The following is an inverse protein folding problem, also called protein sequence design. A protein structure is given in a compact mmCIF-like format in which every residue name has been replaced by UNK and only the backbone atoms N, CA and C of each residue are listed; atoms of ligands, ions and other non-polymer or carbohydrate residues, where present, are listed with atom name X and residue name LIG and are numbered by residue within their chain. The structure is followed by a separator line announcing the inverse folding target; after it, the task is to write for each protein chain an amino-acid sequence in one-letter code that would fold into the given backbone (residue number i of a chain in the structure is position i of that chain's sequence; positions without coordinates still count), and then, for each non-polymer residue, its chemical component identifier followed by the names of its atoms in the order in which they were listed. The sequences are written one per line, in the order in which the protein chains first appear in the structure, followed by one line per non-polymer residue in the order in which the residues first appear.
data_IF_671977742075
#
_entry.id   IF_671977742075
#
_cell.length_a   1.000
_cell.length_b   1.000
_cell.length_c   1.000
_cell.angle_alpha   90.00
_cell.angle_beta   90.00
_cell.angle_gamma   90.00
#
_symmetry.space_group_name_H-M   'P 1'
#
loop_
_entity.id
_entity.type
_entity.pdbx_description
1 polymer ?
#
# COMPACT_ATOMS: atom_id res chain seq x y z
N UNK A 1 26.01 -39.67 32.20
CA UNK A 1 25.11 -40.13 31.72
C UNK A 1 24.11 -38.36 31.10
N UNK A 2 24.56 -37.96 29.90
CA UNK A 2 24.43 -37.20 29.36
C UNK A 2 22.90 -36.90 29.03
N UNK A 3 22.36 -36.30 29.44
CA UNK A 3 21.01 -36.03 29.18
C UNK A 3 20.58 -35.53 27.65
N UNK A 4 20.29 -36.05 26.77
CA UNK A 4 20.28 -35.55 25.12
C UNK A 4 18.74 -34.56 25.28
N UNK A 5 18.76 -33.43 24.99
CA UNK A 5 17.63 -32.57 24.73
C UNK A 5 16.40 -33.03 23.94
N UNK A 6 15.36 -33.28 24.01
CA UNK A 6 14.50 -34.29 23.61
C UNK A 6 13.81 -33.47 22.10
N UNK A 7 13.70 -32.17 22.27
CA UNK A 7 13.01 -30.65 21.76
C UNK A 7 14.44 -30.24 20.17
N UNK A 8 14.56 -31.46 19.36
CA UNK A 8 15.27 -31.32 17.73
C UNK A 8 14.48 -30.25 17.70
N UNK A 9 15.16 -28.89 16.83
CA UNK A 9 14.74 -28.21 15.66
C UNK A 9 13.97 -28.57 14.84
N UNK A 10 12.84 -28.12 14.99
CA UNK A 10 11.41 -27.72 14.21
C UNK A 10 11.44 -26.61 13.34
N UNK A 11 12.13 -25.69 12.78
CA UNK A 11 12.31 -24.61 11.97
C UNK A 11 13.14 -24.72 11.10
N UNK A 12 13.93 -25.67 10.32
CA UNK A 12 14.30 -25.27 8.62
C UNK A 12 13.87 -24.29 8.42
N UNK A 13 14.33 -22.89 8.25
CA UNK A 13 14.08 -22.13 7.13
C UNK A 13 14.60 -22.76 6.20
N UNK A 14 13.23 -22.91 4.81
CA UNK A 14 14.06 -23.28 3.84
C UNK A 14 14.84 -22.09 2.94
N UNK A 15 15.85 -22.54 3.22
CA UNK A 15 16.76 -21.67 2.26
C UNK A 15 15.92 -21.54 0.87
N UNK A 16 16.25 -20.31 0.34
CA UNK A 16 16.05 -20.50 -0.85
C UNK A 16 17.06 -20.86 -1.64
N UNK A 17 17.40 -21.97 -3.04
CA UNK A 17 18.01 -22.20 -3.39
C UNK A 17 18.82 -21.67 -4.50
N UNK A 18 18.15 -20.56 -4.96
CA UNK A 18 18.16 -19.42 -5.92
C UNK A 18 17.87 -18.18 -5.08
N UNK A 19 18.50 -16.79 -5.62
CA UNK A 19 17.98 -15.39 -5.91
C UNK A 19 16.02 -15.17 -5.95
N UNK A 20 15.35 -15.08 -5.30
CA UNK A 20 14.13 -14.65 -6.62
C UNK A 20 14.32 -13.54 -7.17
N UNK A 21 13.36 -13.50 -8.55
CA UNK A 21 13.88 -13.25 -9.52
C UNK A 21 12.87 -12.05 -9.03
N UNK A 22 12.72 -10.56 -8.77
CA UNK A 22 11.85 -9.70 -8.33
C UNK A 22 12.12 -8.72 -10.20
N UNK A 23 12.48 -9.02 -10.87
CA UNK A 23 12.81 -8.00 -12.30
C UNK A 23 11.08 -8.30 -12.70
N UNK A 24 9.82 -8.88 -12.30
CA UNK A 24 8.57 -8.68 -13.01
C UNK A 24 7.68 -6.86 -12.05
N UNK A 25 8.54 -6.99 -11.09
CA UNK A 25 8.34 -5.97 -10.34
C UNK A 25 8.90 -4.44 -10.56
N UNK A 26 8.07 -3.67 -11.66
CA UNK A 26 8.96 -2.68 -12.26
C UNK A 26 8.03 -1.45 -11.87
N UNK A 27 6.92 -1.67 -11.24
CA UNK A 27 6.02 -0.86 -10.89
C UNK A 27 5.69 -0.58 -9.18
N UNK A 28 6.07 0.44 -8.68
CA UNK A 28 5.70 0.76 -7.43
C UNK A 28 4.19 1.37 -7.49
N UNK A 29 3.14 1.00 -6.93
CA UNK A 29 1.71 1.64 -6.80
C UNK A 29 1.68 2.19 -5.25
N UNK A 30 2.34 1.86 -4.88
CA UNK A 30 1.68 2.42 -3.21
C UNK A 30 3.36 3.16 -2.15
N UNK A 31 3.84 4.49 -2.14
CA UNK A 31 4.37 4.77 -1.65
C UNK A 31 4.28 6.22 -1.12
N UNK A 32 5.12 6.94 -0.45
CA UNK A 32 5.17 8.68 -0.21
C UNK A 32 6.12 9.30 -0.57
N UNK A 33 5.59 10.29 -1.89
CA UNK A 33 7.22 10.62 -2.54
C UNK A 33 6.60 11.46 -2.91
N UNK A 34 5.33 12.63 -2.09
CA UNK A 34 5.28 13.91 -2.25
C UNK A 34 6.05 14.78 -1.21
N UNK A 35 6.67 15.72 -1.40
CA UNK A 35 7.77 16.09 -0.22
C UNK A 35 7.25 17.06 0.83
N UNK A 36 6.93 16.33 1.83
CA UNK A 36 5.93 17.07 3.42
C UNK A 36 5.04 17.45 3.47
N UNK A 37 3.96 16.47 2.68
CA UNK A 37 2.64 16.88 2.65
C UNK A 37 2.02 15.62 3.76
N UNK A 38 2.69 14.70 4.29
CA UNK A 38 2.17 13.54 4.94
C UNK A 38 3.62 12.77 5.66
N UNK A 39 3.74 11.41 6.46
CA UNK A 39 4.52 10.85 7.07
C UNK A 39 5.86 10.31 6.10
N UNK A 40 5.77 10.92 5.00
CA UNK A 40 6.65 10.52 3.60
C UNK A 40 7.82 11.26 3.81
N UNK A 41 8.36 11.57 2.63
CA UNK A 41 9.70 12.15 2.58
C UNK A 41 9.61 13.56 2.91
N UNK A 42 10.62 14.15 3.54
CA UNK A 42 10.50 15.27 4.07
C UNK A 42 10.68 16.46 3.19
N UNK A 43 11.88 16.22 2.03
CA UNK A 43 11.85 16.90 1.20
C UNK A 43 12.42 16.41 -0.35
N UNK A 44 12.35 17.41 -1.00
CA UNK A 44 12.68 17.10 -2.71
C UNK A 44 14.07 16.47 -3.22
N UNK A 45 14.79 16.58 -2.21
CA UNK A 45 16.20 16.14 -2.00
C UNK A 45 16.14 14.66 -1.85
N UNK A 46 15.11 14.45 -1.09
CA UNK A 46 14.82 12.91 -0.41
C UNK A 46 14.28 12.32 -1.16
N UNK A 47 13.00 12.58 -2.03
CA UNK A 47 12.87 12.35 -2.84
C UNK A 47 13.12 11.65 -4.26
N UNK A 48 14.09 12.21 -4.53
CA UNK A 48 14.96 12.47 -5.77
C UNK A 48 15.92 10.94 -5.57
N UNK A 49 16.64 11.36 -4.32
CA UNK A 49 17.59 10.22 -4.03
C UNK A 49 16.70 8.95 -4.01
N UNK A 50 15.59 8.75 -3.13
CA UNK A 50 14.39 7.05 -3.32
C UNK A 50 14.47 7.14 -4.40
N UNK A 51 13.36 8.02 -5.44
CA UNK A 51 13.22 7.75 -6.87
C UNK A 51 14.92 7.29 -7.46
N UNK A 52 15.81 7.53 -7.24
CA UNK A 52 17.28 7.04 -8.40
C UNK A 52 17.24 5.62 -7.46
N UNK A 53 17.36 5.08 -6.13
CA UNK A 53 17.30 4.10 -5.70
C UNK A 53 16.15 3.44 -6.15
N UNK A 54 15.02 3.57 -6.32
CA UNK A 54 14.10 2.41 -6.90
C UNK A 54 14.47 2.49 -9.14
N UNK A 55 15.00 3.19 -9.28
CA UNK A 55 15.46 3.29 -10.49
C UNK A 55 16.45 2.04 -11.04
N UNK A 56 17.46 2.03 -9.69
CA UNK A 56 18.49 1.30 -10.06
C UNK A 56 18.06 -0.19 -9.69
N UNK A 57 17.33 -0.25 -8.43
CA UNK A 57 16.33 -1.70 -8.31
C UNK A 57 15.34 -2.03 -9.70
N UNK A 58 15.68 -1.19 -10.43
CA UNK A 58 14.97 -1.80 -11.79
C UNK A 58 13.36 -1.04 -11.97
N UNK A 59 12.43 -0.30 -11.19
CA UNK A 59 11.74 0.08 -10.96
C UNK A 59 11.41 1.35 -12.50
N UNK A 60 10.47 1.69 -13.11
CA UNK A 60 10.31 2.29 -14.27
C UNK A 60 9.19 2.80 -13.98
N UNK A 61 8.72 3.03 -13.17
CA UNK A 61 7.32 3.61 -12.41
C UNK A 61 7.03 3.73 -11.24
N UNK A 62 6.51 5.02 -11.08
CA UNK A 62 5.97 4.98 -9.45
C UNK A 62 4.38 5.45 -8.84
N UNK A 63 3.45 4.86 -8.78
CA UNK A 63 2.35 6.13 -8.57
C UNK A 63 2.04 6.06 -6.40
N UNK A 64 2.91 7.43 -6.84
CA UNK A 64 2.69 7.66 -5.11
C UNK A 64 1.22 7.69 -4.73
N UNK A 65 0.65 7.47 -3.41
CA UNK A 65 -0.63 7.72 -2.82
C UNK A 65 0.10 8.28 -1.34
N UNK A 66 0.30 9.82 -1.81
CA UNK A 66 0.27 9.99 0.01
C UNK A 66 -1.14 10.11 0.70
N UNK A 67 -1.32 10.47 1.93
CA UNK A 67 -2.56 10.41 2.59
C UNK A 67 -3.09 11.25 2.07
N UNK A 68 -4.42 11.14 2.07
CA UNK A 68 -5.80 11.80 2.90
C UNK A 68 -6.61 11.49 3.87
N UNK A 69 -6.38 12.26 5.24
CA UNK A 69 -6.83 12.02 6.31
C UNK A 69 -7.32 13.20 6.99
N UNK A 70 -8.89 13.06 7.11
CA UNK A 70 -9.73 14.55 7.55
C UNK A 70 -9.10 15.25 8.98
N UNK A 71 -8.60 14.62 9.73
CA UNK A 71 -7.99 14.74 11.17
C UNK A 71 -6.29 15.32 11.24
N UNK A 72 -5.71 14.20 10.21
CA UNK A 72 -4.57 14.28 10.75
C UNK A 72 -3.44 14.56 9.53
N UNK A 73 -4.08 14.57 7.95
CA UNK A 73 -3.09 14.73 6.65
C UNK A 73 -4.29 15.50 5.36
N UNK A 74 -4.52 16.96 5.75
CA UNK A 74 -5.68 17.47 5.27
C UNK A 74 -5.08 18.41 3.78
N UNK A 75 -4.37 16.88 3.00
CA UNK A 75 -4.41 16.75 1.78
C UNK A 75 -5.62 16.66 0.83
N UNK A 76 -5.58 17.42 -0.29
CA UNK A 76 -6.26 17.03 -1.37
C UNK A 76 -5.91 16.85 -2.66
N UNK A 77 -7.07 16.76 -3.42
CA UNK A 77 -6.50 16.28 -5.17
C UNK A 77 -5.31 17.72 -5.12
N UNK A 78 -6.01 18.86 -5.36
CA UNK A 78 -4.95 20.04 -5.71
C UNK A 78 -3.76 20.06 -5.22
N UNK A 79 -3.72 19.60 -3.82
CA UNK A 79 -2.33 19.61 -3.05
C UNK A 79 -1.30 18.73 -3.61
N UNK A 80 -2.26 17.34 -4.00
CA UNK A 80 -1.24 16.23 -4.59
C UNK A 80 -0.50 16.11 -6.28
N UNK A 81 -1.78 17.27 -6.71
CA UNK A 81 -1.11 17.13 -8.32
C UNK A 81 -0.51 18.04 -8.34
N UNK A 82 -0.22 19.44 -7.57
CA UNK A 82 1.07 20.28 -7.78
C UNK A 82 2.08 19.86 -7.48
N UNK A 83 2.07 18.94 -6.07
CA UNK A 83 3.32 18.36 -5.92
C UNK A 83 4.15 16.61 -6.91
N UNK A 84 2.75 16.62 -7.38
CA UNK A 84 3.09 15.46 -8.46
C UNK A 84 3.88 16.35 -9.44
N UNK A 85 3.66 17.46 -9.94
CA UNK A 85 3.78 18.52 -11.16
C UNK A 85 5.46 18.84 -10.82
N UNK A 86 5.41 18.77 -9.53
CA UNK A 86 6.70 19.57 -8.78
C UNK A 86 7.85 18.53 -8.77
N UNK A 87 7.66 16.97 -8.68
CA UNK A 87 8.39 16.03 -8.79
C UNK A 87 8.90 15.97 -9.57
N UNK A 88 7.91 15.93 -10.94
CA UNK A 88 7.93 15.46 -12.31
C UNK A 88 9.27 16.63 -13.00
N UNK A 89 8.85 17.87 -12.51
CA UNK A 89 10.01 18.65 -13.07
C UNK A 89 11.22 18.45 -12.43
N UNK A 90 11.12 18.22 -11.18
CA UNK A 90 12.58 17.71 -10.61
C UNK A 90 13.36 16.32 -11.28
N UNK A 91 12.43 15.62 -11.76
CA UNK A 91 12.90 14.47 -12.37
C UNK A 91 13.62 14.67 -13.85
N UNK A 92 12.76 15.70 -14.47
CA UNK A 92 13.29 15.97 -15.82
C UNK A 92 14.82 16.59 -15.55
N UNK A 93 15.11 17.49 -14.07
CA UNK A 93 16.53 17.49 -14.50
C UNK A 93 17.66 16.85 -13.86
N UNK A 94 17.09 15.82 -13.62
CA UNK A 94 18.27 14.63 -13.50
C UNK A 94 18.64 13.64 -14.47
N UNK A 95 17.29 13.79 -15.47
CA UNK A 95 18.10 12.94 -16.61
C UNK A 95 17.34 11.36 -16.22
N UNK A 96 16.31 10.92 -14.78
CA UNK A 96 15.82 9.85 -14.27
C UNK A 96 14.99 9.20 -15.49
N UNK A 97 15.22 8.32 -16.15
CA UNK A 97 14.28 8.09 -16.91
C UNK A 97 12.85 6.66 -15.99
N UNK A 98 11.81 7.65 -15.39
CA UNK A 98 11.22 6.67 -14.00
C UNK A 98 9.92 7.75 -14.21
N UNK A 99 9.04 6.82 -14.42
CA UNK A 99 7.33 7.58 -14.55
C UNK A 99 7.07 8.04 -13.66
N UNK A 100 6.48 8.88 -13.17
CA UNK A 100 6.17 9.28 -11.87
C UNK A 100 4.38 9.62 -11.89
N UNK A 101 3.61 9.04 -10.91
CA UNK A 101 2.02 9.46 -10.68
C UNK A 101 1.91 10.06 -9.35
N UNK A 102 1.04 10.36 -9.36
CA UNK A 102 0.50 10.63 -7.79
C UNK A 102 -1.29 10.35 -8.00
N UNK A 103 -1.75 9.84 -6.90
CA UNK A 103 -3.01 9.61 -6.52
C UNK A 103 -3.16 10.05 -4.81
N UNK A 104 -4.27 9.28 -4.01
CA UNK A 104 -3.86 9.06 -2.74
C UNK A 104 -4.36 8.06 -1.86
N UNK A 105 -4.01 7.54 -1.09
CA UNK A 105 -4.07 6.73 -0.64
C UNK A 105 -4.95 7.79 1.13
N UNK A 106 -6.46 6.91 0.64
CA UNK A 106 -7.73 7.08 1.27
C UNK A 106 -7.99 6.93 3.02
N UNK A 107 -7.94 7.25 3.84
CA UNK A 107 -8.05 6.52 5.33
C UNK A 107 -9.73 6.64 4.75
N UNK A 108 -10.38 5.51 5.33
CA UNK A 108 -12.02 5.58 5.67
C UNK A 108 -12.72 6.25 7.06
N UNK A 109 -12.31 7.44 7.27
CA UNK A 109 -12.48 8.54 8.14
C UNK A 109 -14.17 9.31 7.44
N UNK A 110 -14.62 9.68 8.49
CA UNK A 110 -16.03 10.96 8.51
C UNK A 110 -16.09 12.28 6.88
N UNK A 111 -14.88 11.96 6.55
CA UNK A 111 -14.49 13.48 5.88
C UNK A 111 -14.35 12.13 4.05
N UNK A 112 -14.33 10.93 4.04
CA UNK A 112 -14.12 9.61 2.85
C UNK A 112 -15.41 9.41 2.04
N UNK A 113 -16.77 9.33 2.69
CA UNK A 113 -17.55 8.62 2.34
C UNK A 113 -18.31 10.50 1.43
N UNK A 114 -18.72 11.03 2.13
CA UNK A 114 -18.53 12.59 0.65
C UNK A 114 -17.76 12.21 -0.25
N UNK A 115 -16.95 12.35 -0.78
CA UNK A 115 -15.90 12.45 -1.42
C UNK A 115 -16.16 11.40 -2.29
N UNK A 116 -16.40 10.31 -1.84
CA UNK A 116 -17.69 8.94 -2.99
C UNK A 116 -18.60 9.01 -3.49
N UNK A 117 -19.72 10.01 -2.88
CA UNK A 117 -20.68 10.55 -3.53
C UNK A 117 -20.64 11.58 -4.03
N UNK A 118 -19.47 12.47 -4.27
CA UNK A 118 -19.31 13.28 -5.23
C UNK A 118 -18.61 12.96 -6.47
N UNK A 119 -18.09 11.67 -6.25
CA UNK A 119 -17.43 11.10 -7.49
C UNK A 119 -15.91 11.84 -7.65
N UNK A 120 -15.46 12.22 -6.13
CA UNK A 120 -14.24 13.33 -6.01
C UNK A 120 -12.99 12.34 -5.93
N UNK A 121 -13.10 11.57 -6.10
CA UNK A 121 -11.47 10.11 -4.95
C UNK A 121 -10.83 10.08 -6.31
N UNK A 122 -9.82 10.13 -6.23
CA UNK A 122 -8.34 10.28 -7.32
C UNK A 122 -8.33 8.61 -7.92
N UNK A 123 -8.19 8.24 -8.44
CA UNK A 123 -8.13 6.89 -8.98
C UNK A 123 -7.01 6.54 -9.84
N UNK A 124 -6.24 5.59 -10.55
CA UNK A 124 -5.16 5.15 -11.62
C UNK A 124 -5.47 3.92 -12.07
N UNK A 125 -4.81 3.85 -13.25
CA UNK A 125 -5.23 2.65 -14.45
C UNK A 125 -6.85 3.08 -14.59
N UNK A 126 -7.61 1.37 -14.95
CA UNK A 126 -8.67 1.47 -15.07
C UNK A 126 -9.70 1.66 -13.62
N UNK A 127 -9.64 2.82 -13.41
CA UNK A 127 -10.78 3.90 -12.07
C UNK A 127 -10.27 2.94 -10.72
N UNK A 128 -9.21 2.52 -10.58
CA UNK A 128 -8.61 1.98 -8.97
C UNK A 128 -8.23 3.26 -7.95
N UNK A 129 -8.85 3.33 -6.61
CA UNK A 129 -9.36 3.46 -5.56
C UNK A 129 -8.47 3.21 -4.55
N UNK A 130 -7.09 3.78 -3.79
CA UNK A 130 -6.18 2.83 -3.02
C UNK A 130 -6.56 3.20 -1.55
N UNK A 131 -7.25 2.47 -0.65
CA UNK A 131 -8.05 2.86 0.76
C UNK A 131 -7.43 2.00 1.82
N UNK A 132 -7.27 3.05 2.69
CA UNK A 132 -6.63 2.25 4.35
C UNK A 132 -7.91 2.09 5.12
N UNK A 133 -8.23 1.13 6.48
CA UNK A 133 -8.84 0.92 6.98
C UNK A 133 -8.06 1.76 8.75
N UNK A 134 -8.81 1.93 9.20
CA UNK A 134 -8.41 2.51 10.60
C UNK A 134 -7.51 1.24 11.20
N UNK A 135 -6.37 1.04 11.95
CA UNK A 135 -5.52 -0.22 12.67
C UNK A 135 -6.21 -0.51 13.58
N UNK A 136 -7.04 -0.50 14.42
CA UNK A 136 -7.97 -0.43 15.72
C UNK A 136 -9.35 -0.91 15.96
N UNK A 137 -10.02 -0.77 14.99
CA UNK A 137 -11.10 -1.82 13.89
C UNK A 137 -11.33 -1.57 13.06
N UNK A 138 -12.21 -2.18 11.91
CA UNK A 138 -12.96 -2.07 10.97
C UNK A 138 -14.03 -0.59 10.87
N UNK A 139 -14.15 -0.31 9.97
CA UNK A 139 -15.42 0.92 10.65
C UNK A 139 -16.58 -0.32 10.09
N UNK A 140 -17.54 0.45 10.92
CA UNK A 140 -18.71 -0.37 11.17
C UNK A 140 -19.47 -0.29 9.67
N UNK A 141 -19.43 0.55 8.96
CA UNK A 141 -20.42 1.09 7.67
C UNK A 141 -19.75 0.50 6.34
N UNK A 142 -18.39 -0.18 6.55
CA UNK A 142 -17.50 -0.76 5.63
C UNK A 142 -18.23 -1.36 4.08
N UNK A 143 -18.50 -2.05 4.50
CA UNK A 143 -19.49 -3.34 3.40
C UNK A 143 -20.37 -2.09 2.73
N UNK A 144 -21.12 -1.09 3.52
CA UNK A 144 -21.76 -0.34 2.52
C UNK A 144 -20.99 0.53 1.84
N UNK A 145 -19.97 1.09 2.13
CA UNK A 145 -19.25 2.06 1.51
C UNK A 145 -18.48 1.27 0.16
N UNK A 146 -18.19 0.28 0.36
CA UNK A 146 -17.17 -0.19 -0.52
C UNK A 146 -18.72 -0.58 -2.10
N UNK A 147 -20.01 -1.14 -1.45
CA UNK A 147 -21.37 -1.31 -2.77
C UNK A 147 -20.97 0.16 -3.28
N UNK A 148 -20.96 1.41 -2.06
CA UNK A 148 -21.17 2.67 -3.03
C UNK A 148 -20.15 3.37 -3.92
N UNK A 149 -18.69 2.60 -3.52
CA UNK A 149 -17.78 3.22 -4.17
C UNK A 149 -17.70 1.89 -5.38
N UNK A 150 -17.96 0.93 -5.72
CA UNK A 150 -18.31 -0.41 -6.64
C UNK A 150 -19.45 0.50 -7.47
N UNK A 151 -20.83 1.25 -7.39
CA UNK A 151 -21.32 1.70 -8.15
C UNK A 151 -21.19 2.51 -8.65
N UNK A 152 -20.39 3.77 -7.71
CA UNK A 152 -19.69 4.82 -8.72
C UNK A 152 -18.52 4.31 -9.55
N UNK A 153 -18.10 3.43 -9.86
CA UNK A 153 -17.50 2.35 -10.74
C UNK A 153 -16.27 2.58 -10.42
N UNK A 154 -15.74 2.39 -9.27
CA UNK A 154 -14.78 2.72 -8.58
C UNK A 154 -14.32 1.07 -8.54
N UNK A 155 -13.05 0.59 -9.07
CA UNK A 155 -12.25 -0.58 -8.03
C UNK A 155 -11.36 -0.71 -7.00
N UNK A 156 -12.08 -1.30 -5.98
CA UNK A 156 -11.29 -1.07 -4.96
C UNK A 156 -10.24 -1.56 -4.86
N UNK A 157 -8.68 -1.05 -3.79
CA UNK A 157 -7.91 -1.27 -3.49
C UNK A 157 -7.74 -1.31 -1.84
N UNK A 158 -7.47 -2.40 -1.31
CA UNK A 158 -7.00 -1.89 0.07
C UNK A 158 -5.95 -2.17 0.90
N UNK A 159 -5.71 -1.09 1.12
CA UNK A 159 -3.88 -0.78 1.48
C UNK A 159 -3.42 -1.61 2.57
N UNK A 160 -2.12 -2.53 2.89
CA UNK A 160 -1.67 -3.06 3.33
C UNK A 160 -2.57 -4.32 4.61
N UNK A 161 -3.67 -4.60 3.65
CA UNK A 161 -4.82 -5.64 4.84
C UNK A 161 -4.24 -6.79 5.79
N UNK A 162 -2.57 -7.04 5.27
CA UNK A 162 -1.88 -7.76 6.32
C UNK A 162 -1.45 -7.22 7.92
N UNK A 163 -1.77 -5.51 7.90
CA UNK A 163 -1.42 -4.95 9.11
C UNK A 163 -2.61 -4.97 9.90
N UNK A 164 -3.45 -5.53 9.37
CA UNK A 164 -4.81 -5.23 10.33
C UNK A 164 -5.17 -6.30 11.20
N UNK A 165 -4.99 -6.12 12.61
CA UNK A 165 -4.19 -7.00 13.42
C UNK A 165 -6.18 -7.55 14.13
N UNK A 166 -6.95 -7.26 13.97
CA UNK A 166 -8.67 -7.71 14.00
C UNK A 166 -9.21 -8.73 13.06
N UNK A 167 -7.81 -8.93 11.89
CA UNK A 167 -8.70 -10.16 10.51
C UNK A 167 -7.64 -10.83 10.86
N UNK A 168 -6.63 -10.85 11.85
CA UNK A 168 -5.13 -12.02 11.60
C UNK A 168 -6.15 -13.57 12.11
N UNK A 169 -6.86 -13.24 13.00
CA UNK A 169 -7.46 -14.85 13.60
C UNK A 169 -9.12 -15.27 12.76
N UNK A 170 -9.33 -14.11 12.21
CA UNK A 170 -10.81 -14.09 11.32
C UNK A 170 -10.53 -14.02 9.47
N UNK A 171 -9.75 -14.68 8.71
CA UNK A 171 -8.91 -14.70 7.51
C UNK A 171 -10.24 -14.79 6.57
N UNK A 172 -11.51 -15.28 7.03
CA UNK A 172 -12.84 -15.23 6.27
C UNK A 172 -13.35 -14.12 5.77
N UNK A 173 -12.71 -13.35 6.71
CA UNK A 173 -13.26 -11.71 6.37
C UNK A 173 -12.21 -11.04 5.15
N UNK A 174 -11.03 -11.07 4.80
CA UNK A 174 -10.06 -11.32 3.54
C UNK A 174 -10.74 -12.00 2.14
N UNK A 175 -11.55 -13.46 2.48
CA UNK A 175 -12.25 -13.84 1.50
C UNK A 175 -13.48 -13.56 0.91
N UNK A 176 -14.39 -12.67 2.15
CA UNK A 176 -15.84 -11.89 1.90
C UNK A 176 -15.45 -10.75 1.11
N UNK A 177 -13.96 -10.06 1.38
CA UNK A 177 -13.83 -8.91 0.55
C UNK A 177 -13.25 -9.13 -0.68
N UNK A 178 -12.50 -10.48 -1.12
CA UNK A 178 -12.16 -10.90 -2.44
C UNK A 178 -13.43 -11.48 -2.91
N UNK A 179 -14.66 -11.75 -2.36
CA UNK A 179 -15.92 -12.58 -3.40
C UNK A 179 -16.48 -11.28 -3.64
N UNK A 180 -16.21 -10.06 -3.14
CA UNK A 180 -16.86 -8.58 -3.67
C UNK A 180 -15.92 -7.59 -4.61
N UNK A 181 -15.12 -8.30 -5.25
CA UNK A 181 -14.35 -7.76 -6.38
C UNK A 181 -13.27 -6.50 -5.10
N UNK A 182 -12.73 -6.95 -3.94
CA UNK A 182 -11.71 -5.52 -3.46
C UNK A 182 -10.26 -6.38 -3.52
N UNK A 183 -9.62 -5.59 -4.39
CA UNK A 183 -8.17 -5.84 -4.48
C UNK A 183 -7.45 -5.83 -3.49
N UNK A 184 -6.40 -6.38 -3.17
CA UNK A 184 -5.08 -5.98 -2.31
C UNK A 184 -3.72 -5.72 -2.55
N UNK A 185 -3.46 -4.86 -1.62
CA UNK A 185 -2.09 -3.95 -1.86
C UNK A 185 -1.38 -4.81 -0.96
N UNK A 186 -0.46 -5.80 -0.50
CA UNK A 186 0.42 -5.70 0.75
C UNK A 186 1.90 -4.99 0.56
N UNK A 187 2.25 -5.06 2.08
CA UNK A 187 3.87 -4.05 2.21
C UNK A 187 4.62 -5.06 2.00
N UNK A 188 5.63 -5.20 0.91
CA UNK A 188 6.62 -5.86 0.51
C UNK A 188 7.14 -6.23 1.50
N UNK A 189 7.82 -5.25 2.55
CA UNK A 189 8.60 -5.49 3.78
C UNK A 189 7.86 -6.27 4.51
N UNK A 190 6.45 -6.68 4.45
CA UNK A 190 5.63 -7.55 5.42
C UNK A 190 6.06 -9.09 5.67
N UNK A 191 6.75 -9.79 4.55
CA UNK A 191 7.34 -10.45 4.04
C UNK A 191 8.45 -10.76 4.95
N UNK A 192 9.24 -10.19 4.56
CA UNK A 192 10.96 -9.86 6.05
C UNK A 192 10.46 -10.53 7.80
N UNK A 193 9.18 -9.97 8.15
CA UNK A 193 8.46 -9.86 9.52
C UNK A 193 9.02 -8.55 10.02
N UNK A 194 8.90 -7.51 9.31
CA UNK A 194 9.31 -6.42 9.54
C UNK A 194 8.66 -5.87 10.82
N UNK A 195 6.79 -5.88 10.42
CA UNK A 195 5.80 -5.61 11.61
C UNK A 195 6.19 -6.61 13.06
N UNK A 196 5.78 -7.80 12.23
CA UNK A 196 5.70 -8.62 13.52
C UNK A 196 5.70 -10.39 12.36
N UNK A 197 5.77 -11.13 13.06
CA UNK A 197 5.87 -12.59 12.64
C UNK A 197 4.50 -13.06 12.54
N UNK A 198 3.52 -12.05 12.94
CA UNK A 198 2.14 -12.57 12.75
C UNK A 198 1.74 -12.12 10.84
N UNK A 199 2.19 -11.16 11.28
CA UNK A 199 1.60 -10.18 9.99
C UNK A 199 2.72 -10.64 8.70
N UNK A 200 3.92 -11.08 8.95
CA UNK A 200 4.25 -12.18 8.12
C UNK A 200 3.70 -13.53 7.31
N UNK A 201 3.17 -13.99 8.71
CA UNK A 201 2.18 -14.85 8.08
C UNK A 201 0.84 -14.96 7.49
N UNK A 202 -0.01 -13.82 7.79
CA UNK A 202 -1.01 -13.23 6.93
C UNK A 202 -0.38 -13.09 5.62
N UNK A 203 0.62 -11.98 5.20
CA UNK A 203 1.04 -11.91 4.49
C UNK A 203 1.42 -13.21 3.25
N UNK A 204 2.07 -13.94 3.50
CA UNK A 204 2.51 -15.05 3.14
C UNK A 204 1.09 -15.85 2.49
N UNK A 205 0.03 -16.04 3.48
CA UNK A 205 -1.12 -16.57 3.67
C UNK A 205 -2.13 -15.78 2.20
N UNK A 206 -1.99 -14.33 2.65
CA UNK A 206 -2.72 -13.55 1.18
C UNK A 206 -2.12 -13.67 0.14
N UNK A 207 -0.87 -14.29 -0.31
CA UNK A 207 -0.28 -14.42 -1.36
C UNK A 207 -0.94 -15.49 -2.46
N UNK A 208 -0.93 -17.00 -0.86
CA UNK A 208 -1.37 -18.28 -1.47
C UNK A 208 -2.51 -18.39 -1.91
N UNK A 209 -3.34 -17.34 -1.35
CA UNK A 209 -4.59 -17.38 -1.28
C UNK A 209 -5.61 -16.84 -2.29
#
# INVERSE_FOLDING_TARGET
MIMRNPFGSWFKKKKLDHPVDLSPLVTDMHSHLIPGIDDGAPDMQTVLALLEQMSRLGFRKVITTPHIMSDLYKNNTEIIRKGEKEVKEAIKKTGLNLEFHAVAEYLVDEGFAPLVQKREVMTFGDNYALIELPYYSPPKNLSELLFEMQVAGYKVILAHPERYVYWHQTFSEYEKLKDREVFFQLNTISLSGYYSLTTKKVSEKLIDA
#
